data_IF_462444506176
#
_entry.id   IF_462444506176
#
_cell.length_a   1.000
_cell.length_b   1.000
_cell.length_c   1.000
_cell.angle_alpha   90.00
_cell.angle_beta   90.00
_cell.angle_gamma   90.00
#
_symmetry.space_group_name_H-M   'P 1'
#
loop_
_entity.id
_entity.type
_entity.pdbx_description
1 polymer ?
#
# COMPACT_ATOMS: atom_id res chain seq x y z
N UNK A 1 9.67 6.94 35.10
CA UNK A 1 9.17 8.32 33.97
C UNK A 1 7.45 8.59 34.74
N UNK A 2 7.50 9.90 35.02
CA UNK A 2 5.78 9.81 34.95
C UNK A 2 5.75 10.64 33.62
N UNK A 3 4.03 10.14 33.78
CA UNK A 3 3.42 10.33 32.85
C UNK A 3 3.64 12.40 31.98
N UNK A 4 4.01 12.19 30.91
CA UNK A 4 4.74 13.49 30.11
C UNK A 4 6.15 13.66 30.38
N UNK A 5 7.00 12.55 30.71
CA UNK A 5 8.24 12.85 30.96
C UNK A 5 8.49 12.39 29.60
N UNK A 6 9.75 12.84 28.90
CA UNK A 6 10.34 12.86 27.35
C UNK A 6 11.60 12.02 27.80
N UNK A 7 11.75 10.11 27.16
CA UNK A 7 12.77 9.82 27.24
C UNK A 7 13.56 9.98 26.73
N UNK A 8 15.07 10.26 27.46
CA UNK A 8 16.17 10.71 26.86
C UNK A 8 17.20 9.60 27.03
N UNK A 9 18.68 9.58 26.22
CA UNK A 9 19.22 8.75 26.32
C UNK A 9 20.57 9.12 27.82
N UNK A 10 20.95 10.23 28.31
CA UNK A 10 21.42 10.55 29.08
C UNK A 10 20.48 10.22 30.54
N UNK A 11 19.34 9.91 30.54
CA UNK A 11 18.81 10.27 31.67
C UNK A 11 18.44 9.07 31.83
N UNK A 12 17.53 8.57 30.61
CA UNK A 12 17.25 6.90 31.01
C UNK A 12 18.40 5.75 30.48
N UNK A 13 19.05 5.85 29.49
CA UNK A 13 19.63 4.69 28.61
C UNK A 13 18.95 4.48 27.28
N UNK A 14 17.68 5.27 26.96
CA UNK A 14 16.94 5.03 26.04
C UNK A 14 15.80 6.20 25.44
N UNK A 15 15.13 5.61 24.33
CA UNK A 15 14.08 6.97 23.76
C UNK A 15 13.41 6.13 23.34
N UNK A 16 11.58 6.39 23.94
CA UNK A 16 10.79 6.11 23.21
C UNK A 16 9.80 7.05 22.68
N UNK A 17 9.05 6.49 21.52
CA UNK A 17 8.21 7.68 21.30
C UNK A 17 6.48 7.42 21.34
N UNK A 18 5.89 8.40 21.74
CA UNK A 18 4.55 8.03 21.25
C UNK A 18 4.28 8.85 20.25
N UNK A 19 3.06 8.08 19.33
CA UNK A 19 2.09 8.10 18.01
C UNK A 19 0.72 8.40 18.58
N UNK A 20 0.42 9.51 18.18
CA UNK A 20 -0.88 9.60 17.76
C UNK A 20 -1.31 9.85 16.29
N UNK A 21 -2.57 8.71 15.90
CA UNK A 21 -2.72 8.61 14.73
C UNK A 21 -4.37 9.24 14.97
N UNK A 22 -4.68 9.85 14.27
CA UNK A 22 -6.46 10.58 14.06
C UNK A 22 -7.07 9.12 13.19
N UNK A 23 -6.16 8.75 12.22
CA UNK A 23 -7.21 8.08 11.21
C UNK A 23 -6.43 6.61 10.81
N UNK A 24 -6.77 6.16 10.43
CA UNK A 24 -5.80 4.24 9.78
C UNK A 24 -5.86 4.37 8.34
N UNK A 25 -6.98 5.26 7.85
CA UNK A 25 -7.47 6.09 6.33
C UNK A 25 -6.56 6.71 5.95
N UNK A 26 -5.12 7.27 5.71
CA UNK A 26 -4.33 8.15 5.08
C UNK A 26 -2.69 7.59 4.92
N UNK A 27 -2.55 7.32 4.07
CA UNK A 27 -0.58 6.41 3.44
C UNK A 27 -0.98 5.17 3.02
N UNK A 28 -0.26 4.54 2.91
CA UNK A 28 -0.16 3.34 2.32
C UNK A 28 -0.84 2.21 3.41
N UNK A 29 -2.07 1.68 2.98
CA UNK A 29 -2.76 1.15 3.95
C UNK A 29 -3.48 -0.05 3.27
N UNK A 30 -4.53 -0.48 4.10
CA UNK A 30 -4.65 -2.00 3.56
C UNK A 30 -6.28 -2.10 4.78
N UNK A 31 -7.53 -2.31 3.37
CA UNK A 31 -8.79 -1.90 3.63
C UNK A 31 -9.46 -2.95 3.97
N UNK A 32 -10.06 -3.33 5.36
CA UNK A 32 -10.90 -4.44 5.69
C UNK A 32 -12.42 -4.33 5.20
N UNK A 33 -13.02 -5.60 5.07
CA UNK A 33 -14.51 -4.60 5.02
C UNK A 33 -15.36 -4.12 5.94
N UNK A 34 -15.14 -4.44 7.38
CA UNK A 34 -15.69 -3.55 8.53
C UNK A 34 -15.75 -1.77 8.02
N UNK A 35 -14.30 -1.16 7.14
CA UNK A 35 -14.28 0.13 7.04
C UNK A 35 -15.45 0.13 6.42
N UNK A 36 -16.20 -0.43 5.66
CA UNK A 36 -17.63 0.41 5.23
C UNK A 36 -19.24 -0.47 5.50
N UNK A 37 -18.77 -2.15 5.96
CA UNK A 37 -19.59 -2.83 6.17
C UNK A 37 -19.97 -3.14 8.05
N UNK A 38 -20.98 -3.05 8.41
CA UNK A 38 -21.20 -2.80 10.08
C UNK A 38 -21.05 -4.94 10.15
N UNK A 39 -20.85 -5.60 9.38
CA UNK A 39 -20.61 -7.04 9.33
C UNK A 39 -19.00 -7.26 9.07
N UNK A 40 -18.70 -6.16 8.82
CA UNK A 40 -17.35 -6.95 7.87
C UNK A 40 -16.47 -7.37 8.58
N UNK A 41 -15.69 -8.10 8.23
CA UNK A 41 -14.08 -8.38 8.67
C UNK A 41 -13.35 -7.10 9.24
N UNK A 42 -12.97 -7.02 10.71
CA UNK A 42 -12.02 -6.50 10.77
C UNK A 42 -10.44 -6.28 10.62
N UNK A 43 -9.82 -5.50 10.41
CA UNK A 43 -7.99 -5.73 10.38
C UNK A 43 -7.59 -6.89 10.98
N UNK A 44 -7.97 -7.08 12.23
CA UNK A 44 -7.74 -8.09 13.09
C UNK A 44 -7.49 -9.20 12.78
N UNK A 45 -9.30 -9.59 12.42
CA UNK A 45 -9.67 -10.67 11.55
C UNK A 45 -8.74 -11.22 10.64
N UNK A 46 -8.02 -10.32 9.52
CA UNK A 46 -7.34 -11.28 8.30
C UNK A 46 -6.40 -12.06 9.21
N UNK A 47 -6.48 -13.32 8.10
CA UNK A 47 -6.02 -14.31 8.40
C UNK A 47 -4.16 -14.09 8.10
N UNK A 48 -3.22 -14.74 8.46
CA UNK A 48 -1.87 -15.10 8.87
C UNK A 48 -1.58 -15.20 6.83
N UNK A 49 -2.46 -15.75 5.97
CA UNK A 49 -2.23 -16.35 4.87
C UNK A 49 -2.24 -15.06 3.89
N UNK A 50 -2.50 -13.53 4.23
CA UNK A 50 -2.12 -12.21 3.51
C UNK A 50 -0.81 -12.13 3.56
N UNK A 51 0.39 -13.07 4.41
CA UNK A 51 1.30 -12.39 4.62
C UNK A 51 2.48 -12.48 3.04
N UNK A 52 2.39 -13.37 2.33
CA UNK A 52 3.18 -13.23 1.19
C UNK A 52 1.82 -14.13 0.27
N UNK A 53 2.02 -13.55 -1.29
CA UNK A 53 1.23 -13.81 -2.03
C UNK A 53 1.62 -13.61 -3.96
N UNK A 54 1.39 -14.10 -4.52
CA UNK A 54 2.02 -13.72 -6.17
C UNK A 54 1.56 -12.44 -6.24
N UNK A 55 2.41 -11.51 -6.60
CA UNK A 55 2.23 -10.70 -7.28
C UNK A 55 2.34 -9.77 -8.92
N UNK A 56 1.15 -9.08 -9.03
CA UNK A 56 0.55 -9.06 -11.02
C UNK A 56 0.67 -7.37 -10.21
N UNK A 57 1.60 -6.76 -11.43
CA UNK A 57 1.20 -4.89 -11.63
C UNK A 57 0.85 -4.90 -13.47
N UNK A 58 -0.55 -4.35 -12.69
CA UNK A 58 -1.30 -3.73 -14.27
C UNK A 58 -0.81 -2.09 -14.63
N UNK A 59 -0.12 -2.04 -15.81
CA UNK A 59 -0.04 -0.79 -15.89
C UNK A 59 -0.85 0.13 -17.03
N UNK A 60 -0.99 1.06 -16.52
CA UNK A 60 -1.98 2.40 -16.98
C UNK A 60 -1.72 3.18 -17.34
N UNK A 61 -0.10 3.74 -16.65
CA UNK A 61 0.14 5.12 -16.62
C UNK A 61 -0.15 5.55 -18.09
N UNK A 62 0.67 5.48 -18.64
CA UNK A 62 0.48 6.20 -20.31
C UNK A 62 -0.97 6.89 -20.57
N UNK A 63 -1.91 5.50 -20.23
CA UNK A 63 -3.64 6.13 -20.77
C UNK A 63 -3.96 7.19 -19.35
N UNK A 64 -3.56 6.84 -18.27
CA UNK A 64 -3.67 8.31 -16.75
C UNK A 64 -3.16 9.53 -17.32
N UNK A 65 -1.87 9.19 -18.20
CA UNK A 65 -1.04 10.43 -18.81
C UNK A 65 -1.29 11.09 -19.98
N UNK A 66 -2.56 11.06 -20.49
CA UNK A 66 -3.69 11.41 -21.58
C UNK A 66 -4.90 11.57 -20.73
N UNK A 67 -5.42 11.10 -19.87
CA UNK A 67 -7.12 11.46 -19.12
C UNK A 67 -6.10 11.01 -17.82
N UNK A 68 -6.31 11.90 -16.72
CA UNK A 68 -6.28 12.04 -15.39
C UNK A 68 -7.52 11.07 -14.79
N UNK A 69 -8.40 11.03 -15.40
CA UNK A 69 -9.46 10.56 -14.53
C UNK A 69 -9.70 8.77 -14.91
N UNK A 70 -8.25 8.16 -15.92
CA UNK A 70 -9.01 7.03 -16.56
C UNK A 70 -9.20 5.95 -15.34
N UNK A 71 -9.98 5.19 -15.94
CA UNK A 71 -10.51 3.99 -15.02
C UNK A 71 -9.78 2.81 -15.28
N UNK A 72 -9.22 1.47 -14.90
CA UNK A 72 -8.47 1.07 -15.28
C UNK A 72 -10.11 -0.31 -15.99
N UNK A 73 -10.00 -1.13 -16.59
CA UNK A 73 -11.29 -1.68 -17.47
C UNK A 73 -10.84 -3.32 -17.48
N UNK A 74 -11.84 -4.01 -17.75
CA UNK A 74 -11.51 -5.36 -18.05
C UNK A 74 -10.53 -6.33 -19.47
N UNK A 75 -10.63 -4.85 -20.57
CA UNK A 75 -9.62 -4.70 -21.58
C UNK A 75 -8.24 -4.49 -21.54
N UNK A 76 -8.07 -3.80 -20.10
CA UNK A 76 -6.47 -3.91 -19.58
C UNK A 76 -6.36 -4.62 -19.10
N UNK A 77 -6.88 -5.68 -18.19
CA UNK A 77 -7.02 -7.33 -17.58
C UNK A 77 -6.42 -7.54 -19.15
N UNK A 78 -7.31 -8.34 -19.29
CA UNK A 78 -7.21 -9.10 -20.78
C UNK A 78 -6.03 -8.46 -21.71
N UNK A 79 -6.04 -7.22 -21.68
CA UNK A 79 -4.93 -6.84 -22.62
C UNK A 79 -3.41 -7.34 -21.53
N UNK A 80 -3.66 -7.59 -20.80
CA UNK A 80 -1.72 -8.08 -19.53
C UNK A 80 -1.88 -9.35 -19.54
N UNK A 81 -3.09 -9.73 -19.25
CA UNK A 81 -2.89 -11.49 -19.47
C UNK A 81 -2.25 -12.25 -20.79
N UNK A 82 -3.01 -11.50 -22.19
CA UNK A 82 -2.49 -11.96 -23.49
C UNK A 82 -0.80 -11.94 -23.55
N UNK A 83 -0.20 -10.87 -22.79
CA UNK A 83 0.92 -10.96 -22.29
C UNK A 83 2.09 -11.62 -21.40
N UNK A 84 1.47 -11.93 -20.32
CA UNK A 84 2.05 -12.33 -18.93
C UNK A 84 1.19 -13.61 -19.05
N UNK A 85 0.20 -14.24 -19.22
CA UNK A 85 -0.68 -15.04 -18.79
C UNK A 85 -2.01 -15.13 -17.72
N UNK A 86 -2.78 -15.75 -17.52
CA UNK A 86 -4.04 -15.79 -16.79
C UNK A 86 -3.51 -14.73 -15.42
N UNK A 87 -4.01 -13.78 -15.14
CA UNK A 87 -4.17 -13.39 -13.39
C UNK A 87 -4.28 -14.89 -12.38
N UNK A 88 -3.00 -15.17 -11.70
CA UNK A 88 -3.31 -16.46 -10.95
C UNK A 88 -4.13 -15.87 -9.93
N UNK A 89 -5.24 -17.10 -9.73
CA UNK A 89 -6.02 -17.43 -8.04
C UNK A 89 -5.45 -16.86 -6.75
N UNK A 90 -6.01 -16.03 -6.03
CA UNK A 90 -5.35 -15.93 -4.97
C UNK A 90 -4.19 -14.52 -5.16
N UNK A 91 -4.16 -14.27 -6.11
CA UNK A 91 -3.20 -13.24 -6.20
C UNK A 91 -3.01 -12.00 -5.24
N UNK A 92 -2.17 -10.74 -5.79
CA UNK A 92 -2.56 -8.82 -5.43
C UNK A 92 -2.41 -8.35 -6.95
N UNK A 93 -3.33 -8.02 -7.34
CA UNK A 93 -3.21 -7.38 -8.41
C UNK A 93 -2.69 -5.64 -8.27
N UNK A 94 -1.90 -5.01 -7.99
CA UNK A 94 -1.42 -3.72 -8.24
C UNK A 94 -1.66 -2.88 -9.17
N UNK A 95 -2.69 -1.74 -9.21
CA UNK A 95 -3.24 -0.93 -10.57
C UNK A 95 -1.29 0.18 -10.66
N UNK A 96 -0.53 -0.04 -11.90
CA UNK A 96 0.28 1.05 -11.62
C UNK A 96 -0.46 2.20 -12.69
N UNK A 97 -0.36 3.61 -11.97
CA UNK A 97 -0.77 5.07 -12.55
C UNK A 97 0.04 5.85 -12.54
N UNK A 98 1.10 5.15 -11.89
CA UNK A 98 2.31 6.55 -11.76
C UNK A 98 1.58 7.95 -10.39
N UNK A 99 0.71 7.76 -9.72
CA UNK A 99 -0.19 9.09 -9.17
C UNK A 99 0.73 9.26 -8.43
N UNK A 100 1.56 8.02 -7.56
CA UNK A 100 2.58 8.21 -6.58
C UNK A 100 3.65 9.20 -6.65
N UNK A 101 4.20 9.10 -8.05
CA UNK A 101 4.68 10.17 -8.57
C UNK A 101 4.76 11.99 -7.55
N UNK A 102 3.26 12.35 -7.22
CA UNK A 102 2.99 13.49 -6.66
C UNK A 102 2.30 13.66 -5.08
N UNK A 103 3.05 12.40 -4.28
CA UNK A 103 3.04 12.20 -2.97
C UNK A 103 4.06 13.16 -2.09
N UNK A 104 4.98 13.77 -2.63
CA UNK A 104 5.35 15.31 -2.10
C UNK A 104 4.79 16.62 -2.36
N UNK A 105 3.48 16.57 -3.09
CA UNK A 105 2.65 18.00 -3.15
C UNK A 105 1.59 17.89 -2.43
N UNK A 106 1.93 18.03 -1.00
CA UNK A 106 0.85 17.55 0.41
C UNK A 106 -0.31 18.36 -0.28
N UNK A 107 -0.27 19.72 -1.06
CA UNK A 107 -1.73 20.44 -1.15
C UNK A 107 -2.59 19.83 -1.99
N UNK A 108 -1.83 18.50 -2.94
CA UNK A 108 -2.97 18.85 -4.21
C UNK A 108 -2.33 17.14 -4.38
N UNK A 109 -1.85 16.29 -3.79
CA UNK A 109 -1.83 14.65 -4.05
C UNK A 109 -3.22 13.93 -4.30
N UNK A 110 -4.31 14.92 -3.01
CA UNK A 110 -5.38 13.68 -3.45
C UNK A 110 -6.76 14.63 -4.54
N UNK A 111 -6.45 15.52 -5.43
CA UNK A 111 -6.81 16.34 -5.95
C UNK A 111 -7.75 15.46 -7.38
N UNK A 112 -9.14 15.74 -7.32
CA UNK A 112 -9.47 15.14 -8.14
C UNK A 112 -9.57 16.03 -9.76
N UNK A 113 -9.71 15.52 -10.61
CA UNK A 113 -9.52 13.87 -10.97
C UNK A 113 -8.45 13.27 -10.49
N UNK A 114 -8.94 12.26 -10.08
CA UNK A 114 -8.05 11.27 -10.06
C UNK A 114 -7.84 9.67 -10.59
N UNK A 115 -6.99 8.65 -11.27
CA UNK A 115 -7.25 7.41 -11.97
C UNK A 115 -8.04 6.33 -11.17
N UNK A 116 -8.45 5.54 -11.69
CA UNK A 116 -9.42 4.50 -10.65
C UNK A 116 -9.50 3.13 -11.01
N UNK A 117 -9.76 2.25 -10.86
CA UNK A 117 -10.46 1.19 -11.15
C UNK A 117 -12.43 0.78 -11.35
N UNK A 118 -12.37 0.73 -12.47
CA UNK A 118 -14.01 0.54 -12.71
C UNK A 118 -14.31 -0.69 -12.02
N UNK A 119 -15.75 -0.60 -11.64
CA UNK A 119 -16.47 -1.19 -11.16
C UNK A 119 -16.47 -2.58 -11.85
N UNK A 120 -16.72 -3.18 -12.99
CA UNK A 120 -16.57 -4.22 -14.01
C UNK A 120 -15.39 -4.74 -13.71
N UNK A 121 -14.28 -3.68 -13.82
CA UNK A 121 -12.77 -4.60 -14.05
C UNK A 121 -12.56 -5.16 -12.26
N UNK A 122 -13.15 -4.64 -11.28
CA UNK A 122 -12.81 -5.31 -9.81
C UNK A 122 -13.92 -6.81 -9.80
N UNK A 123 -15.11 -6.48 -10.10
CA UNK A 123 -15.94 -7.35 -10.25
C UNK A 123 -15.12 -8.95 -11.29
N UNK A 124 -14.14 -8.56 -12.58
CA UNK A 124 -13.96 -9.50 -13.30
C UNK A 124 -12.79 -10.18 -12.18
N UNK A 125 -11.84 -8.81 -11.78
CA UNK A 125 -10.52 -9.61 -10.30
C UNK A 125 -10.94 -10.76 -9.85
N UNK A 126 -12.31 -9.74 -9.01
CA UNK A 126 -12.65 -10.48 -7.94
C UNK A 126 -13.78 -12.39 -7.93
N UNK A 127 -14.56 -11.87 -8.48
CA UNK A 127 -15.20 -13.00 -9.07
C UNK A 127 -14.58 -14.05 -10.31
N UNK A 128 -14.30 -13.65 -11.11
CA UNK A 128 -13.64 -14.39 -11.90
C UNK A 128 -11.92 -15.16 -11.99
N UNK A 129 -11.24 -14.32 -11.75
CA UNK A 129 -10.09 -14.60 -11.57
C UNK A 129 -9.57 -14.95 -9.98
N UNK A 130 -10.79 -14.55 -8.75
CA UNK A 130 -10.57 -14.97 -7.55
C UNK A 130 -9.01 -14.59 -7.06
N UNK A 131 -8.74 -13.42 -7.29
CA UNK A 131 -7.98 -12.45 -6.82
C UNK A 131 -7.96 -12.55 -5.09
N UNK A 132 -6.64 -12.22 -4.53
CA UNK A 132 -7.06 -12.06 -2.99
C UNK A 132 -7.71 -10.69 -2.75
N UNK A 133 -6.90 -9.38 -3.35
CA UNK A 133 -7.11 -8.16 -3.28
C UNK A 133 -6.65 -7.37 -4.46
N UNK A 134 -7.27 -6.01 -4.69
CA UNK A 134 -6.43 -5.43 -5.67
C UNK A 134 -5.76 -4.11 -4.89
N UNK A 135 -4.83 -3.46 -5.73
CA UNK A 135 -4.33 -2.17 -4.59
C UNK A 135 -4.08 -1.28 -5.42
N UNK A 136 -4.19 0.77 -5.40
CA UNK A 136 -3.60 1.12 -6.68
C UNK A 136 -2.99 2.44 -5.91
N UNK A 137 -2.45 3.14 -6.99
CA UNK A 137 -2.12 4.39 -6.06
C UNK A 137 -2.51 5.31 -5.33
N UNK A 138 -3.75 6.39 -5.45
CA UNK A 138 -4.93 7.30 -5.35
C UNK A 138 -5.12 6.71 -4.10
N UNK A 139 -5.31 7.72 -2.92
CA UNK A 139 -6.33 7.06 -2.07
C UNK A 139 -7.62 7.00 -1.98
N UNK A 140 -8.37 6.57 -2.78
CA UNK A 140 -9.87 5.82 -3.19
C UNK A 140 -9.75 5.04 -4.96
N UNK A 141 -10.45 3.71 -4.17
CA UNK A 141 -10.36 2.87 -5.36
C UNK A 141 -10.55 4.04 -6.96
N UNK A 142 -11.73 4.73 -6.85
CA UNK A 142 -12.79 4.73 -8.37
C UNK A 142 -13.06 6.92 -7.60
N UNK A 143 -13.06 7.74 -8.54
CA UNK A 143 -13.75 8.63 -8.40
C UNK A 143 -15.15 8.72 -8.85
N UNK A 144 -15.77 7.76 -8.49
CA UNK A 144 -17.11 8.02 -8.53
C UNK A 144 -17.33 8.59 -7.49
N UNK A 145 -19.21 9.49 -7.42
CA UNK A 145 -19.38 10.88 -6.61
C UNK A 145 -19.54 9.75 -5.16
N UNK A 146 -20.03 8.59 -4.82
CA UNK A 146 -20.06 7.71 -3.70
C UNK A 146 -19.14 6.77 -3.81
N UNK A 147 -18.07 6.61 -4.44
CA UNK A 147 -17.12 5.24 -4.65
C UNK A 147 -17.63 4.06 -4.54
N UNK A 148 -18.67 3.96 -5.70
CA UNK A 148 -19.04 2.45 -5.85
C UNK A 148 -18.65 1.29 -6.16
N UNK A 149 -17.09 1.38 -6.56
CA UNK A 149 -16.38 0.31 -6.25
C UNK A 149 -15.65 -0.04 -5.06
N UNK A 150 -15.34 0.97 -4.56
CA UNK A 150 -15.01 0.47 -2.56
C UNK A 150 -16.52 0.24 -2.28
N UNK A 151 -17.17 0.81 -1.91
CA UNK A 151 -18.58 0.32 -1.56
C UNK A 151 -18.95 -1.22 -2.09
N UNK A 152 -18.85 -0.90 -2.86
CA UNK A 152 -19.11 -2.31 -3.70
C UNK A 152 -17.74 -3.96 -3.06
N UNK A 153 -16.64 -3.39 -2.88
CA UNK A 153 -15.51 -4.11 -2.32
C UNK A 153 -16.09 -4.53 -0.50
N UNK A 154 -15.89 -3.34 -0.27
CA UNK A 154 -16.31 -3.13 0.99
C UNK A 154 -17.64 -4.42 1.69
N UNK A 155 -18.60 -4.09 1.00
CA UNK A 155 -19.96 -5.03 0.84
C UNK A 155 -20.20 -6.27 0.55
N UNK A 156 -18.91 -6.81 -0.59
CA UNK A 156 -18.73 -7.98 -0.78
C UNK A 156 -17.49 -9.04 -0.23
N UNK A 157 -17.46 -8.67 0.74
CA UNK A 157 -16.10 -8.64 1.89
C UNK A 157 -14.82 -8.69 1.35
N UNK A 158 -14.51 -8.09 0.72
CA UNK A 158 -13.42 -7.99 -0.27
C UNK A 158 -12.28 -6.97 0.40
N UNK A 159 -10.70 -7.04 0.44
CA UNK A 159 -10.37 -6.21 0.96
C UNK A 159 -9.75 -5.11 -0.20
N UNK A 160 -9.26 -4.09 -0.06
CA UNK A 160 -8.00 -3.16 -1.16
C UNK A 160 -6.85 -2.40 -0.57
N UNK A 161 -5.91 -2.49 -0.74
CA UNK A 161 -4.72 -1.08 -0.71
C UNK A 161 -4.73 0.02 -1.23
N UNK A 162 -4.63 1.02 -0.84
CA UNK A 162 -4.30 2.18 -0.90
C UNK A 162 -3.06 3.01 -1.02
N UNK A 163 -2.86 3.98 -1.42
CA UNK A 163 -1.72 4.31 -1.50
C UNK A 163 0.12 4.05 -1.36
N UNK A 164 -0.58 3.17 -2.45
CA UNK A 164 0.96 2.38 -2.76
C UNK A 164 2.20 2.85 -3.65
N UNK A 165 3.12 2.91 -3.99
CA UNK A 165 3.94 3.74 -4.37
C UNK A 165 5.24 2.69 -5.29
N UNK A 166 6.43 3.47 -5.82
CA UNK A 166 7.20 2.50 -6.46
C UNK A 166 6.42 1.48 -8.01
N UNK A 167 4.92 1.34 -7.77
CA UNK A 167 4.70 0.20 -8.78
C UNK A 167 5.76 0.10 -10.30
N UNK A 168 6.40 1.24 -10.75
CA UNK A 168 7.44 1.36 -11.84
C UNK A 168 8.75 1.20 -11.87
N UNK A 169 8.77 0.66 -10.45
CA UNK A 169 10.21 -0.47 -10.44
C UNK A 169 10.10 -1.73 -9.94
N UNK A 170 8.67 -2.44 -10.05
CA UNK A 170 7.96 -3.41 -9.81
C UNK A 170 8.08 -4.67 -11.09
N UNK A 171 8.16 -5.68 -11.25
CA UNK A 171 8.01 -6.73 -12.81
C UNK A 171 6.36 -6.48 -12.51
N UNK A 172 6.31 -6.43 -13.68
CA UNK A 172 4.63 -6.63 -14.03
C UNK A 172 3.95 -8.07 -13.92
N UNK A 173 4.70 -8.89 -13.94
CA UNK A 173 4.63 -10.45 -13.54
C UNK A 173 6.04 -11.46 -12.58
N UNK A 174 5.59 -12.39 -11.73
CA UNK A 174 6.64 -13.28 -11.71
C UNK A 174 7.03 -13.00 -10.31
N UNK A 175 6.85 -12.00 -9.62
CA UNK A 175 7.10 -11.02 -8.20
C UNK A 175 6.40 -12.06 -7.43
N UNK A 176 6.75 -12.40 -6.38
CA UNK A 176 5.77 -12.10 -4.95
C UNK A 176 5.29 -10.79 -3.95
N UNK A 177 4.39 -10.70 -3.39
CA UNK A 177 4.70 -9.79 -2.26
C UNK A 177 4.55 -10.06 -1.03
N UNK A 178 5.19 -9.51 -0.14
CA UNK A 178 4.58 -9.63 1.23
C UNK A 178 3.62 -8.15 1.67
N UNK A 179 2.84 -8.74 2.97
CA UNK A 179 2.00 -7.88 3.12
C UNK A 179 2.43 -7.65 4.59
N UNK A 180 2.60 -6.59 5.20
CA UNK A 180 2.69 -6.68 6.72
C UNK A 180 1.91 -4.97 6.99
N UNK A 181 1.42 -5.33 8.30
CA UNK A 181 0.08 -4.55 8.53
C UNK A 181 -0.10 -4.78 9.65
N UNK A 182 -0.04 -3.29 10.57
CA UNK A 182 -0.76 -3.00 12.53
C UNK A 182 -1.70 -3.82 12.01
N UNK A 183 -1.62 -4.67 13.43
CA UNK A 183 -3.13 -5.41 13.28
C UNK A 183 -3.75 -5.28 14.80
N UNK A 184 -4.27 -3.98 14.49
CA UNK A 184 -5.04 -3.32 15.90
C UNK A 184 -6.21 -4.31 15.90
N UNK A 185 -6.77 -4.66 17.39
CA UNK A 185 -7.86 -5.45 17.24
C UNK A 185 -8.93 -4.62 17.11
N UNK A 186 -9.81 -5.59 16.54
CA UNK A 186 -11.25 -4.32 15.88
C UNK A 186 -10.77 -3.50 14.84
N UNK A 187 -9.62 -3.05 14.55
CA UNK A 187 -9.50 -1.76 13.49
C UNK A 187 -10.24 -2.04 12.13
N UNK A 188 -10.74 -1.06 11.49
CA UNK A 188 -11.18 -0.33 10.43
C UNK A 188 -10.80 -0.35 9.56
N UNK A 189 -9.04 -0.19 9.53
CA UNK A 189 -8.24 0.07 8.52
C UNK A 189 -6.85 -0.60 9.17
N UNK A 190 -5.59 -0.12 8.36
CA UNK A 190 -4.43 -0.31 9.06
C UNK A 190 -3.57 0.10 7.66
N UNK A 191 -2.39 0.72 8.07
CA UNK A 191 -1.21 1.00 7.95
C UNK A 191 -0.71 0.30 7.60
N UNK A 192 -0.18 0.02 5.97
CA UNK A 192 -0.03 -1.17 5.28
C UNK A 192 1.93 -1.12 4.78
N UNK A 193 2.67 -2.33 5.15
CA UNK A 193 3.84 -2.36 4.34
C UNK A 193 3.84 -3.50 3.51
N UNK A 194 4.22 -3.20 1.63
CA UNK A 194 3.56 -3.96 0.64
C UNK A 194 5.30 -3.90 0.45
N UNK A 195 5.72 -5.07 -0.04
CA UNK A 195 7.39 -5.81 -0.46
C UNK A 195 7.02 -6.10 -1.70
N UNK A 196 7.54 -5.67 -2.81
CA UNK A 196 7.72 -6.87 -4.07
C UNK A 196 8.71 -7.52 -3.58
N UNK A 197 8.68 -8.75 -4.14
CA UNK A 197 9.55 -9.99 -4.05
C UNK A 197 9.85 -9.95 -5.88
N UNK A 198 11.38 -9.76 -5.98
CA UNK A 198 11.04 -10.01 -7.51
C UNK A 198 12.32 -10.89 -7.83
N UNK A 199 12.22 -11.50 -9.00
CA UNK A 199 12.92 -12.62 -10.08
C UNK A 199 14.31 -11.81 -9.60
N UNK A 200 15.23 -12.81 -9.13
CA UNK A 200 16.82 -12.20 -8.96
C UNK A 200 17.65 -11.66 -10.24
N UNK A 201 17.17 -11.76 -11.36
CA UNK A 201 17.40 -11.08 -12.28
C UNK A 201 16.47 -9.69 -12.46
N UNK A 202 16.01 -8.97 -11.63
CA UNK A 202 15.66 -7.69 -11.86
C UNK A 202 16.30 -6.72 -11.29
N UNK A 203 15.95 -5.54 -12.54
CA UNK A 203 17.29 -4.11 -12.25
C UNK A 203 16.83 -3.75 -10.84
N UNK A 204 15.65 -3.29 -10.36
CA UNK A 204 15.45 -2.87 -9.49
C UNK A 204 15.12 -3.68 -7.63
N UNK A 205 15.64 -2.49 -6.54
CA UNK A 205 15.49 -3.25 -5.16
C UNK A 205 17.12 -3.35 -5.03
N UNK A 206 17.31 -3.80 -3.71
CA UNK A 206 18.23 -4.47 -2.79
C UNK A 206 18.44 -6.27 -2.53
N UNK A 207 19.37 -6.88 -2.71
CA UNK A 207 19.47 -8.17 -2.22
C UNK A 207 20.13 -8.32 -0.82
N UNK A 208 19.82 -9.31 -0.60
CA UNK A 208 19.82 -9.84 0.91
C UNK A 208 21.81 -9.38 1.31
N UNK A 209 22.24 -9.44 0.26
CA UNK A 209 24.04 -9.75 0.25
C UNK A 209 24.47 -8.00 0.12
N UNK A 210 23.61 -7.18 -0.48
CA UNK A 210 23.80 -5.91 -0.66
C UNK A 210 23.44 -5.39 0.93
N UNK A 211 22.19 -5.87 1.11
CA UNK A 211 21.40 -4.98 2.68
C UNK A 211 21.16 -6.37 3.61
N UNK A 212 22.59 -6.68 4.15
CA UNK A 212 22.20 -8.29 4.91
C UNK A 212 21.40 -8.11 6.58
N UNK A 213 21.03 -6.52 6.74
CA UNK A 213 19.84 -6.16 7.54
C UNK A 213 20.92 -6.37 9.52
N UNK A 214 21.90 -7.38 9.29
CA UNK A 214 22.49 -7.32 10.66
C UNK A 214 24.24 -7.23 10.35
N UNK A 215 24.98 -6.61 11.37
CA UNK A 215 24.03 -5.13 12.13
C UNK A 215 23.71 -4.21 10.90
N UNK A 216 23.09 -3.86 11.72
CA UNK A 216 22.45 -2.49 10.75
C UNK A 216 23.57 -1.18 10.72
N UNK A 217 23.22 -0.13 9.78
CA UNK A 217 24.38 0.81 9.57
C UNK A 217 24.53 1.50 11.13
N UNK A 218 25.55 2.27 11.30
CA UNK A 218 25.19 3.50 12.66
C UNK A 218 25.26 4.80 11.68
N UNK A 219 24.35 5.54 12.18
CA UNK A 219 24.12 6.79 11.95
C UNK A 219 25.17 7.89 11.84
N UNK A 220 25.57 8.75 11.14
CA UNK A 220 26.91 9.71 11.09
C UNK A 220 27.24 10.90 12.30
N UNK A 221 25.84 11.05 12.98
CA UNK A 221 25.94 12.03 13.73
C UNK A 221 24.55 11.58 14.78
N UNK A 222 25.20 11.93 16.34
CA UNK A 222 23.81 11.69 17.12
C UNK A 222 22.84 11.87 17.15
N UNK A 223 21.65 11.22 17.29
CA UNK A 223 20.06 11.48 16.88
C UNK A 223 19.50 12.26 17.51
N UNK A 224 18.97 12.86 17.55
CA UNK A 224 18.14 14.46 18.21
C UNK A 224 16.94 14.28 17.53
N UNK A 225 15.71 14.96 18.20
CA UNK A 225 14.33 15.29 17.87
C UNK A 225 14.85 16.47 17.28
N UNK A 226 13.91 16.78 16.04
CA UNK A 226 13.85 18.30 15.33
C UNK A 226 12.72 18.98 15.68
N UNK A 227 12.82 20.17 15.70
CA UNK A 227 10.92 20.88 15.83
C UNK A 227 9.63 20.38 15.24
N UNK A 228 9.47 19.35 14.36
CA UNK A 228 8.85 18.43 13.94
C UNK A 228 8.90 16.88 14.75
N UNK A 229 9.67 16.78 15.86
CA UNK A 229 9.19 15.34 16.65
C UNK A 229 10.23 14.70 16.01
N UNK A 230 10.60 14.46 14.82
CA UNK A 230 11.13 13.23 14.11
C UNK A 230 13.15 13.15 14.50
N UNK A 231 13.33 11.78 15.03
CA UNK A 231 14.81 11.71 15.39
C UNK A 231 15.45 11.72 13.96
N UNK A 232 16.54 12.35 14.19
CA UNK A 232 17.67 12.45 12.63
C UNK A 232 18.88 12.50 13.27
N UNK A 233 19.90 11.95 12.79
CA UNK A 233 21.49 12.64 12.65
C UNK A 233 21.38 13.87 12.86
N UNK A 234 22.14 14.71 14.16
CA UNK A 234 22.54 15.81 14.25
C UNK A 234 24.28 16.30 14.61
N UNK A 235 24.58 17.04 13.36
CA UNK A 235 26.11 17.39 14.16
C UNK A 235 25.87 18.20 15.23
N UNK A 236 26.92 17.92 16.01
CA UNK A 236 27.08 19.51 16.62
C UNK A 236 27.82 20.83 16.71
#
# INVERSE_FOLDING_TARGET
>A
AKKGDEFTYAKHGFVATAYALPTDQYGTQLDPPAHWDEYGATISDLPPTFAVRPLVVIDIHEKVAKDPSYAMTVDDVTAWEAKHGTVPEGSVVMVRTDWSKKWDDVEHFNDKPFPGVSLDALKFLHLQRRILFHGHEPLDTDATPDLEGEAWLMHNHFTQAEGVANLDQVPEAGALISIGFAKPLGGTGGYARYIAIAPAEWPHGVTIAEAPGAPLPKQTAPLRRGPDGVMRPTPQ
#
